data_IF_674864076300
#
_entry.id   IF_674864076300
#
_cell.length_a   1.000
_cell.length_b   1.000
_cell.length_c   1.000
_cell.angle_alpha   90.00
_cell.angle_beta   90.00
_cell.angle_gamma   90.00
#
_symmetry.space_group_name_H-M   'P 1'
#
loop_
_entity.id
_entity.type
_entity.pdbx_description
1 polymer ?
#
# COMPACT_ATOMS: atom_id res chain seq x y z
N UNK A 1 -15.04 -1.49 -6.79
CA UNK A 1 -14.79 -0.65 -5.33
C UNK A 1 -14.23 -0.05 -5.53
N UNK A 2 -13.99 1.60 -4.87
CA UNK A 2 -13.44 2.74 -5.37
C UNK A 2 -12.22 2.44 -4.45
N UNK A 3 -11.39 2.28 -5.41
CA UNK A 3 -9.75 2.32 -5.09
C UNK A 3 -9.03 4.03 -6.01
N UNK A 4 -8.15 3.81 -4.82
CA UNK A 4 -7.11 5.11 -5.22
C UNK A 4 -5.94 4.29 -5.82
N UNK A 5 -5.35 5.29 -7.03
CA UNK A 5 -4.21 4.84 -7.63
C UNK A 5 -2.86 5.64 -6.77
N UNK A 6 -1.57 4.80 -6.51
CA UNK A 6 -0.40 4.80 -5.59
C UNK A 6 0.56 5.45 -6.98
N UNK A 7 0.22 6.87 -6.94
CA UNK A 7 1.32 7.49 -7.41
C UNK A 7 3.33 7.23 -7.33
N UNK A 8 3.92 7.18 -8.14
CA UNK A 8 5.45 6.55 -8.30
C UNK A 8 5.51 5.46 -7.05
N UNK A 9 4.99 4.34 -7.58
CA UNK A 9 4.48 3.16 -6.72
C UNK A 9 6.03 2.55 -6.25
N UNK A 10 7.02 2.78 -6.86
CA UNK A 10 8.46 1.77 -6.94
C UNK A 10 9.20 3.21 -6.35
N UNK A 11 8.87 4.51 -6.24
CA UNK A 11 9.76 5.46 -5.73
C UNK A 11 10.23 5.27 -3.95
N UNK A 12 10.84 4.87 -3.13
CA UNK A 12 11.26 4.26 -1.81
C UNK A 12 12.47 5.13 -1.92
N UNK A 13 12.76 6.39 -1.34
CA UNK A 13 13.78 7.29 -1.44
C UNK A 13 14.53 6.96 0.42
N UNK A 14 13.24 6.78 1.09
CA UNK A 14 13.65 6.56 2.47
C UNK A 14 14.43 5.43 2.61
N UNK A 15 14.15 4.11 1.85
CA UNK A 15 14.24 3.51 1.85
C UNK A 15 15.67 2.61 1.72
N UNK A 16 16.33 2.62 2.66
CA UNK A 16 17.83 1.98 2.84
C UNK A 16 17.59 0.09 2.10
N UNK A 17 17.76 0.18 0.62
CA UNK A 17 17.76 -0.99 0.31
C UNK A 17 18.98 -2.01 0.60
N UNK A 18 19.97 -1.78 1.05
CA UNK A 18 21.14 -2.89 1.43
C UNK A 18 20.65 -3.85 2.66
N UNK A 19 19.22 -2.93 3.42
CA UNK A 19 19.18 -3.97 4.42
C UNK A 19 17.88 -4.10 4.42
N UNK A 20 17.05 -3.76 3.41
CA UNK A 20 15.88 -4.78 3.38
C UNK A 20 15.69 -5.88 2.44
N UNK A 21 15.01 -6.83 3.00
CA UNK A 21 14.81 -7.86 2.34
C UNK A 21 13.90 -8.14 1.32
N UNK A 22 13.94 -8.02 0.28
CA UNK A 22 12.95 -7.98 -1.20
C UNK A 22 11.83 -9.23 -0.75
N UNK A 23 12.17 -10.55 -0.57
CA UNK A 23 10.74 -11.19 -0.19
C UNK A 23 10.87 -12.04 1.12
N UNK A 24 10.75 -11.02 2.21
CA UNK A 24 10.56 -11.44 3.59
C UNK A 24 9.89 -12.85 4.03
N UNK A 25 8.78 -13.35 3.16
CA UNK A 25 7.79 -14.38 3.26
C UNK A 25 8.71 -15.66 2.77
N UNK A 26 10.23 -15.63 2.09
CA UNK A 26 10.70 -16.54 1.02
C UNK A 26 11.32 -17.83 2.68
N UNK A 27 10.60 -18.73 2.04
CA UNK A 27 10.48 -19.97 3.12
C UNK A 27 9.99 -20.11 3.81
N UNK A 28 8.98 -18.98 4.47
CA UNK A 28 7.92 -19.09 5.44
C UNK A 28 6.15 -19.36 4.81
N UNK A 29 6.19 -19.45 3.82
CA UNK A 29 5.04 -19.71 2.81
C UNK A 29 5.21 -19.69 1.71
N UNK A 30 4.12 -20.56 0.64
CA UNK A 30 3.82 -19.94 -0.76
C UNK A 30 3.67 -18.78 -0.49
N UNK A 31 4.79 -17.90 -1.63
CA UNK A 31 4.48 -16.62 -2.22
C UNK A 31 4.08 -16.29 -3.11
N UNK A 32 3.44 -17.31 -4.00
CA UNK A 32 2.46 -17.34 -5.34
C UNK A 32 1.28 -18.20 -4.92
N UNK A 33 0.54 -17.13 -5.37
CA UNK A 33 0.27 -16.13 -5.69
C UNK A 33 1.18 -14.85 -4.55
N UNK A 34 1.19 -13.83 -4.91
CA UNK A 34 1.66 -12.62 -4.46
C UNK A 34 0.15 -12.43 -3.16
N UNK A 35 0.83 -12.04 -1.67
CA UNK A 35 -0.18 -11.85 -1.04
C UNK A 35 -0.90 -10.38 -1.46
N UNK A 36 -2.36 -10.53 -1.03
CA UNK A 36 -3.31 -9.65 -1.40
C UNK A 36 -3.90 -8.80 -0.07
N UNK A 37 -3.08 -7.36 -0.48
CA UNK A 37 -3.50 -6.46 0.89
C UNK A 37 -4.28 -5.52 0.33
N UNK A 38 -5.35 -5.27 1.28
CA UNK A 38 -6.05 -4.35 0.93
C UNK A 38 -5.48 -3.25 2.16
N UNK A 39 -5.56 -2.06 2.31
CA UNK A 39 -5.38 -1.06 2.82
C UNK A 39 -6.57 -0.13 2.75
N UNK A 40 -7.02 0.59 4.13
CA UNK A 40 -7.75 1.29 4.65
C UNK A 40 -7.00 2.21 5.64
N UNK A 41 -7.68 3.44 4.80
CA UNK A 41 -7.48 4.68 6.16
C UNK A 41 -8.90 5.85 6.55
N UNK A 42 -8.53 6.20 7.44
CA UNK A 42 -10.35 6.76 8.44
C UNK A 42 -10.19 8.68 7.88
N UNK A 43 -9.37 8.96 7.27
CA UNK A 43 -9.22 10.53 7.48
C UNK A 43 -9.42 10.93 5.89
N UNK A 44 -10.70 12.00 4.96
CA UNK A 44 -11.04 12.45 4.05
C UNK A 44 -10.76 13.60 3.38
N UNK A 45 -9.91 14.68 4.46
CA UNK A 45 -8.92 15.77 4.32
C UNK A 45 -7.79 15.81 3.33
N UNK A 46 -8.39 17.07 2.64
CA UNK A 46 -7.46 16.69 0.90
C UNK A 46 -5.47 16.49 1.38
N UNK A 47 -5.26 16.55 2.93
CA UNK A 47 -4.03 16.73 2.98
C UNK A 47 -3.88 15.58 4.24
N UNK A 48 -4.22 14.03 4.22
CA UNK A 48 -4.42 12.94 4.85
C UNK A 48 -2.65 12.64 5.14
N UNK A 49 -2.37 12.86 6.42
CA UNK A 49 -1.09 11.79 7.25
C UNK A 49 -1.48 10.59 6.96
N UNK A 50 -2.65 9.79 7.45
CA UNK A 50 -2.74 8.59 7.32
C UNK A 50 -3.15 8.29 6.71
N UNK A 51 -3.46 8.88 5.31
CA UNK A 51 -3.35 8.25 3.65
C UNK A 51 -2.28 8.41 3.39
N UNK A 52 -1.28 9.19 3.66
CA UNK A 52 0.33 9.35 3.11
C UNK A 52 0.88 8.01 4.11
N UNK A 53 0.40 7.83 4.35
CA UNK A 53 1.41 6.32 5.47
C UNK A 53 0.56 5.40 4.63
N UNK A 54 -0.25 4.94 4.48
CA UNK A 54 -0.85 4.42 3.86
C UNK A 54 -0.34 4.01 2.35
N UNK A 55 -0.41 5.09 2.34
CA UNK A 55 0.52 4.97 0.59
C UNK A 55 1.96 4.55 0.39
N UNK A 56 2.89 5.07 1.58
CA UNK A 56 4.21 4.65 1.88
C UNK A 56 4.08 3.13 1.98
N UNK A 57 3.36 2.75 2.93
CA UNK A 57 3.04 1.37 3.16
C UNK A 57 2.54 0.29 2.45
N UNK A 58 1.64 0.71 1.14
CA UNK A 58 1.81 0.55 -0.18
C UNK A 58 2.95 0.58 -0.74
N UNK A 59 3.73 1.26 -0.79
CA UNK A 59 5.05 1.36 -1.45
C UNK A 59 5.81 0.11 -1.00
N UNK A 60 6.36 -0.07 -0.12
CA UNK A 60 6.87 -0.97 0.87
C UNK A 60 6.54 -2.84 0.89
N UNK A 61 5.11 -2.67 0.75
CA UNK A 61 4.18 -3.86 0.68
C UNK A 61 4.46 -4.42 -0.79
N UNK A 62 4.34 -3.13 -1.89
CA UNK A 62 4.99 -3.83 -3.64
C UNK A 62 6.20 -4.27 -3.40
N UNK A 63 7.05 -3.48 -2.77
CA UNK A 63 8.30 -3.60 -3.17
C UNK A 63 8.99 -5.12 -2.34
N UNK A 64 7.94 -5.59 -1.16
CA UNK A 64 8.17 -6.90 -0.47
C UNK A 64 7.41 -8.34 -1.31
N UNK A 65 6.53 -7.90 -2.73
CA UNK A 65 5.69 -8.61 -3.97
C UNK A 65 4.75 -9.09 -3.47
N UNK A 66 3.98 -8.20 -2.86
CA UNK A 66 2.73 -8.14 -2.31
C UNK A 66 1.46 -7.63 -3.56
N UNK A 67 0.84 -7.87 -3.89
CA UNK A 67 -0.63 -6.84 -4.40
C UNK A 67 -1.28 -6.15 -3.76
N UNK A 68 -1.39 -5.02 -3.44
CA UNK A 68 -1.85 -3.59 -2.77
C UNK A 68 -2.84 -3.05 -3.48
N UNK A 69 -4.09 -2.91 -2.57
CA UNK A 69 -5.07 -2.08 -3.39
C UNK A 69 -5.34 -1.08 -2.31
N UNK A 70 -5.37 -0.05 -2.59
CA UNK A 70 -5.95 1.42 -1.32
C UNK A 70 -7.38 1.42 -1.55
N UNK A 71 -8.33 1.50 -0.56
CA UNK A 71 -9.82 1.60 -1.03
C UNK A 71 -9.76 3.30 -0.36
N UNK A 72 -11.10 3.68 -1.45
CA UNK A 72 -10.90 5.06 -1.16
C UNK A 72 -12.29 5.59 -1.09
N UNK A 73 -12.47 5.69 0.74
CA UNK A 73 -13.71 6.12 1.32
C UNK A 73 -14.35 7.24 1.10
N UNK A 74 -13.74 7.96 0.14
CA UNK A 74 -14.77 9.32 -0.02
C UNK A 74 -15.97 8.95 -1.03
N UNK A 75 -15.41 8.22 -1.75
CA UNK A 75 -16.98 7.70 -2.92
C UNK A 75 -17.80 7.33 -1.90
N UNK A 76 -18.11 6.75 -0.53
CA UNK A 76 -18.93 6.15 0.17
C UNK A 76 -19.70 7.45 1.38
N UNK A 77 -19.54 8.93 0.97
CA UNK A 77 -19.89 9.98 1.27
C UNK A 77 -20.56 10.59 0.47
N UNK A 78 -20.60 10.53 -0.67
CA UNK A 78 -21.24 11.36 -1.98
C UNK A 78 -22.24 10.62 -2.35
N UNK A 79 -23.38 9.96 -1.22
CA UNK A 79 -24.51 9.44 -1.93
C UNK A 79 -25.64 9.90 -0.78
N UNK A 80 -25.23 11.47 -0.82
CA UNK A 80 -26.63 11.94 -0.90
C UNK A 80 -26.54 13.40 -1.21
#
# INVERSE_FOLDING_TARGET
MPLRDLADADHLPALDRRYALDRPVLGLGAGDPPPRILLLYGALRERSYPRLCIEEAARLLRFFGCETRIFDPSRLLNLW
#
